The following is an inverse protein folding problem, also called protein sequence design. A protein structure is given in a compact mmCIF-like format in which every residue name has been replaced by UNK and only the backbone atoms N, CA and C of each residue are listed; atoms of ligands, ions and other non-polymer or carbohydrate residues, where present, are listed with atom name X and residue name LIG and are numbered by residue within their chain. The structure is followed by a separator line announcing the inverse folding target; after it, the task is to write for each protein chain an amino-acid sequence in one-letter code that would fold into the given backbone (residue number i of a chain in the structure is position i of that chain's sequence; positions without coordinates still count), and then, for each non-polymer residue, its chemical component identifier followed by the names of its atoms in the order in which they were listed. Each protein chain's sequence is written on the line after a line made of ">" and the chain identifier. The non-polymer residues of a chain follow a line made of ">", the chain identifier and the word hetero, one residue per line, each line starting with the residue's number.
data_IF_636697281324
#
_entry.id   IF_636697281324
#
_cell.length_a   1.000
_cell.length_b   1.000
_cell.length_c   1.000
_cell.angle_alpha   90.00
_cell.angle_beta   90.00
_cell.angle_gamma   90.00
#
_symmetry.space_group_name_H-M   'P 1'
#
loop_
_entity.id
_entity.type
_entity.pdbx_description
1 polymer ?
#
# COMPACT_ATOMS: atom_id res chain seq x y z
N UNK A 1 42.23 -28.19 -28.80
CA UNK A 1 41.15 -26.46 -27.86
C UNK A 1 40.56 -26.41 -27.25
N UNK A 2 40.08 -26.36 -25.99
CA UNK A 2 39.03 -26.95 -25.39
C UNK A 2 38.31 -25.78 -25.08
N UNK A 3 37.19 -25.88 -25.12
CA UNK A 3 36.17 -24.90 -24.80
C UNK A 3 35.89 -24.36 -23.40
N UNK A 4 36.13 -23.81 -22.75
CA UNK A 4 35.89 -23.15 -21.41
C UNK A 4 34.34 -22.79 -21.32
N UNK A 5 33.95 -23.81 -20.35
CA UNK A 5 32.49 -23.42 -20.46
C UNK A 5 31.94 -21.60 -19.88
N UNK A 6 31.64 -21.04 -20.70
CA UNK A 6 31.59 -19.40 -20.62
C UNK A 6 30.46 -19.14 -20.04
N UNK A 7 30.61 -18.76 -19.14
CA UNK A 7 29.22 -18.32 -18.06
C UNK A 7 29.53 -16.73 -18.08
N UNK A 8 28.35 -16.43 -19.17
CA UNK A 8 27.63 -15.11 -18.91
C UNK A 8 27.17 -14.88 -17.97
N UNK A 9 27.20 -13.83 -17.02
CA UNK A 9 26.29 -13.09 -15.94
C UNK A 9 25.74 -11.70 -16.25
N UNK A 10 25.00 -11.50 -16.83
CA UNK A 10 24.23 -10.51 -17.15
C UNK A 10 23.31 -10.05 -15.73
N UNK A 11 23.45 -8.73 -15.02
CA UNK A 11 22.64 -8.16 -14.11
C UNK A 11 21.52 -7.92 -14.78
N UNK A 12 20.33 -8.57 -14.38
CA UNK A 12 19.08 -8.05 -15.31
C UNK A 12 19.28 -6.71 -13.57
N UNK A 13 18.65 -5.70 -14.40
CA UNK A 13 18.38 -4.40 -13.81
C UNK A 13 16.86 -4.67 -13.24
N UNK A 14 16.57 -4.93 -12.11
CA UNK A 14 15.46 -5.14 -11.27
C UNK A 14 14.74 -3.57 -11.26
N UNK A 15 14.34 -2.90 -11.85
CA UNK A 15 14.19 -1.25 -12.06
C UNK A 15 11.76 -2.18 -11.37
N UNK A 16 12.25 -1.05 -10.21
CA UNK A 16 10.75 -1.05 -9.60
C UNK A 16 10.38 -2.08 -8.35
N UNK A 17 11.04 -2.80 -8.12
CA UNK A 17 10.82 -3.71 -6.64
C UNK A 17 10.13 -2.86 -5.65
N UNK A 18 8.74 -3.82 -5.50
CA UNK A 18 8.29 -2.76 -3.95
C UNK A 18 7.64 -1.95 -3.64
N UNK A 19 6.42 -1.67 -2.86
CA UNK A 19 5.15 -0.87 -2.89
C UNK A 19 5.48 0.52 -3.14
N UNK A 20 4.54 1.10 -3.59
CA UNK A 20 3.98 2.63 -4.02
C UNK A 20 3.27 2.73 -1.87
N UNK A 21 3.57 3.86 -1.87
CA UNK A 21 2.86 4.26 -0.31
C UNK A 21 2.60 6.16 -1.07
N UNK A 22 1.36 6.33 -0.20
CA UNK A 22 0.86 7.75 -0.41
C UNK A 22 0.32 8.30 0.65
N UNK A 23 0.75 9.55 0.92
CA UNK A 23 -0.02 10.49 1.79
C UNK A 23 -0.72 11.67 1.57
N UNK A 24 -2.05 12.18 1.98
CA UNK A 24 -1.96 13.67 1.31
C UNK A 24 -2.76 14.33 2.84
N UNK A 25 -2.26 15.47 3.35
CA UNK A 25 -2.78 16.20 4.32
C UNK A 25 -3.25 17.54 3.87
N UNK A 26 -4.52 17.96 3.61
CA UNK A 26 -5.41 19.22 3.02
C UNK A 26 -5.82 20.07 4.15
N UNK A 27 -5.86 21.29 3.70
CA UNK A 27 -6.24 22.43 5.02
C UNK A 27 -7.47 22.05 5.50
N UNK A 28 -8.58 21.60 4.65
CA UNK A 28 -9.92 21.65 4.58
C UNK A 28 -10.65 20.39 4.14
N UNK A 29 -11.43 19.90 4.60
CA UNK A 29 -11.93 18.32 3.75
C UNK A 29 -12.75 19.15 2.45
N UNK A 30 -12.41 18.37 1.51
CA UNK A 30 -12.43 18.31 0.15
C UNK A 30 -13.18 17.35 -0.64
N UNK A 31 -14.14 17.42 -1.65
CA UNK A 31 -15.01 16.19 -2.49
C UNK A 31 -13.95 16.32 -3.40
N UNK A 32 -12.30 16.64 -3.36
CA UNK A 32 -11.52 16.15 -4.64
C UNK A 32 -10.36 15.24 -4.20
N UNK A 33 -10.61 14.78 -2.85
CA UNK A 33 -9.47 14.56 -2.83
C UNK A 33 -9.30 12.69 -2.84
N UNK A 34 -10.22 12.46 -3.44
CA UNK A 34 -10.55 11.13 -3.91
C UNK A 34 -9.64 10.98 -5.24
N UNK A 35 -10.03 12.09 -6.34
CA UNK A 35 -9.36 12.27 -7.67
C UNK A 35 -8.42 12.52 -7.47
N UNK A 36 -7.56 13.09 -6.31
CA UNK A 36 -5.92 13.18 -6.27
C UNK A 36 -5.38 12.21 -5.99
N UNK A 37 -6.20 11.08 -4.88
CA UNK A 37 -5.56 10.11 -4.71
C UNK A 37 -5.66 8.85 -6.09
N UNK A 38 -6.89 9.02 -6.43
CA UNK A 38 -7.04 8.24 -7.84
C UNK A 38 -6.07 8.45 -9.21
N UNK A 39 -5.39 9.41 -9.26
CA UNK A 39 -4.29 9.73 -10.39
C UNK A 39 -2.86 9.40 -9.45
N UNK A 40 -2.63 9.80 -8.19
CA UNK A 40 -1.48 9.33 -7.66
C UNK A 40 -0.87 7.62 -7.63
N UNK A 41 -2.53 7.05 -7.18
CA UNK A 41 -2.43 5.54 -6.60
C UNK A 41 -2.13 4.80 -8.39
N UNK A 42 -2.45 5.21 -9.55
CA UNK A 42 -2.34 5.02 -10.77
C UNK A 42 -1.07 5.24 -11.28
N UNK A 43 -0.56 6.39 -10.64
CA UNK A 43 0.84 6.88 -11.04
C UNK A 43 2.08 6.04 -10.53
N UNK A 44 1.82 5.30 -9.35
CA UNK A 44 2.72 4.38 -8.75
C UNK A 44 2.48 3.14 -8.94
N UNK A 45 1.53 2.94 -9.87
CA UNK A 45 1.36 1.10 -10.23
C UNK A 45 2.44 0.02 -10.97
N UNK A 46 3.36 1.26 -11.46
CA UNK A 46 4.96 0.08 -11.69
C UNK A 46 5.48 -0.41 -10.54
N UNK A 47 5.41 0.39 -9.67
CA UNK A 47 5.74 0.01 -7.96
C UNK A 47 4.57 -1.26 -7.64
N UNK A 48 3.77 -1.67 -8.08
CA UNK A 48 2.71 -3.17 -7.65
C UNK A 48 1.44 -3.00 -7.91
N UNK A 49 0.87 -4.25 -8.28
CA UNK A 49 -0.12 -4.46 -8.75
C UNK A 49 -1.15 -5.58 -8.60
N UNK A 50 -0.53 -5.45 -7.11
CA UNK A 50 -1.16 -7.33 -6.64
C UNK A 50 -2.10 -6.52 -5.51
N UNK A 51 -2.34 -5.62 -5.23
CA UNK A 51 -3.18 -5.17 -4.56
C UNK A 51 -3.43 -3.44 -4.45
N UNK A 52 -4.52 -3.00 -4.03
CA UNK A 52 -4.73 -1.19 -3.91
C UNK A 52 -5.42 -0.93 -2.80
N UNK A 53 -4.98 -0.36 -2.14
CA UNK A 53 -5.74 0.61 -0.58
C UNK A 53 -5.70 1.86 -0.73
N UNK A 54 -6.50 2.24 -0.01
CA UNK A 54 -7.19 3.24 0.25
C UNK A 54 -7.67 3.62 1.72
N UNK A 55 -7.25 5.07 2.52
CA UNK A 55 -8.42 5.40 3.87
C UNK A 55 -8.09 6.55 3.65
N UNK A 56 -9.25 7.16 3.60
CA UNK A 56 -9.97 8.74 3.84
C UNK A 56 -10.18 9.32 5.36
N UNK A 57 -9.78 9.95 5.32
CA UNK A 57 -10.44 10.99 6.74
C UNK A 57 -10.93 12.12 7.05
N UNK A 58 -12.20 12.38 7.82
CA UNK A 58 -12.74 13.67 7.29
C UNK A 58 -12.10 14.59 8.86
N UNK A 59 -12.64 15.69 8.40
CA UNK A 59 -12.64 16.75 9.69
C UNK A 59 -13.16 16.25 11.37
N UNK A 60 -14.09 15.19 11.61
CA UNK A 60 -14.82 14.67 12.47
C UNK A 60 -13.98 13.22 13.04
N UNK A 61 -12.62 12.91 12.36
CA UNK A 61 -11.93 12.24 12.87
C UNK A 61 -12.32 10.59 11.91
N UNK A 62 -13.66 10.35 11.24
CA UNK A 62 -13.73 9.30 10.98
C UNK A 62 -13.84 8.84 9.75
N UNK A 63 -13.28 7.47 9.54
CA UNK A 63 -12.08 6.55 8.35
C UNK A 63 -13.02 6.30 7.84
N UNK A 64 -12.85 5.90 6.34
CA UNK A 64 -13.46 4.91 4.99
C UNK A 64 -11.98 4.48 4.55
N UNK A 65 -12.16 3.04 5.04
CA UNK A 65 -11.14 2.32 3.86
C UNK A 65 -11.75 1.50 2.80
N UNK A 66 -10.76 1.28 1.69
CA UNK A 66 -11.46 0.97 0.69
C UNK A 66 -10.09 -0.10 0.38
N UNK A 67 -9.96 -1.03 0.05
CA UNK A 67 -9.06 -2.04 -0.63
C UNK A 67 -9.29 -3.07 -1.09
N UNK A 68 -8.76 -4.14 -1.74
CA UNK A 68 -9.14 -4.75 -3.14
C UNK A 68 -7.93 -5.56 -3.07
N UNK A 69 -7.88 -6.79 -3.68
CA UNK A 69 -6.65 -7.51 -4.67
C UNK A 69 -7.08 -6.85 -5.81
N UNK A 70 -5.80 -6.91 -6.77
CA UNK A 70 -5.59 -5.74 -8.03
C UNK A 70 -5.19 -4.74 -7.88
N UNK A 71 -4.91 -3.90 -9.42
CA UNK A 71 -4.13 -3.26 -9.89
C UNK A 71 -5.01 -1.66 -9.56
N UNK A 72 -4.39 -0.94 -9.27
CA UNK A 72 -4.95 0.86 -9.05
C UNK A 72 -5.43 1.50 -10.30
N UNK A 73 -5.00 1.04 -11.53
CA UNK A 73 -5.94 1.14 -12.91
C UNK A 73 -7.45 0.58 -12.80
N UNK A 74 -7.57 -0.50 -12.27
CA UNK A 74 -9.38 -0.70 -11.80
C UNK A 74 -9.49 -0.55 -10.38
N UNK A 75 -8.81 -1.10 -9.69
CA UNK A 75 -9.41 -0.58 -8.43
C UNK A 75 -10.17 0.80 -7.60
N UNK A 76 -9.16 2.03 -8.56
CA UNK A 76 -9.61 2.99 -8.13
C UNK A 76 -11.31 3.35 -8.42
N UNK A 77 -11.65 2.60 -9.48
CA UNK A 77 -12.88 3.23 -9.60
C UNK A 77 -13.66 2.19 -9.28
N UNK A 78 -13.84 0.81 -9.18
CA UNK A 78 -14.08 -0.14 -8.81
C UNK A 78 -14.41 -0.40 -6.97
N UNK A 79 -13.58 0.23 -6.61
CA UNK A 79 -13.57 0.53 -5.02
C UNK A 79 -14.46 2.23 -4.38
N UNK A 80 -14.28 2.86 -5.40
CA UNK A 80 -15.13 4.49 -5.55
C UNK A 80 -13.80 5.24 -5.42
N UNK A 81 -12.56 5.06 -5.06
CA UNK A 81 -12.03 6.09 -4.23
C UNK A 81 -11.87 7.32 -5.07
N UNK A 82 -12.00 7.48 -6.35
CA UNK A 82 -12.50 8.35 -6.98
C UNK A 82 -13.33 9.74 -6.65
N UNK A 83 -13.90 9.01 -5.67
CA UNK A 83 -15.43 9.63 -5.69
C UNK A 83 -15.30 9.52 -4.01
N UNK A 84 -14.49 9.66 -3.40
CA UNK A 84 -14.28 9.33 -1.58
C UNK A 84 -13.91 11.42 -1.75
N UNK A 85 -14.63 11.79 -0.49
CA UNK A 85 -14.16 13.24 0.11
C UNK A 85 -13.30 12.75 1.46
N UNK A 86 -12.47 13.86 2.23
CA UNK A 86 -11.90 13.87 3.09
C UNK A 86 -11.04 14.68 3.22
N UNK A 87 -9.95 15.03 4.15
CA UNK A 87 -9.08 16.01 4.41
C UNK A 87 -7.80 15.00 4.65
N UNK A 88 -7.66 14.08 5.57
CA UNK A 88 -6.56 13.53 5.25
C UNK A 88 -6.69 12.19 4.06
N UNK A 89 -5.45 11.41 3.89
CA UNK A 89 -6.00 9.97 3.03
C UNK A 89 -4.25 9.62 3.31
N UNK A 90 -4.54 8.34 3.16
CA UNK A 90 -3.11 7.45 3.14
C UNK A 90 -3.64 6.20 2.10
N UNK A 91 -2.64 5.78 1.22
CA UNK A 91 -2.75 4.70 0.93
C UNK A 91 -1.40 3.87 0.03
N UNK A 92 -1.63 2.37 -0.47
CA UNK A 92 -0.97 1.69 -0.89
C UNK A 92 -0.86 1.18 -2.34
N UNK A 93 -0.16 1.11 -3.08
CA UNK A 93 -0.26 0.13 -4.34
C UNK A 93 1.21 -1.14 -3.69
N UNK A 94 0.60 -2.46 -3.79
CA UNK A 94 1.44 -3.79 -3.23
C UNK A 94 2.20 -4.29 -4.34
N UNK A 95 2.98 -4.67 -4.26
CA UNK A 95 4.25 -5.89 -4.91
C UNK A 95 3.97 -7.04 -3.83
N UNK A 96 3.67 -7.75 -3.61
CA UNK A 96 3.54 -9.05 -2.89
C UNK A 96 4.58 -9.36 -2.88
N UNK A 97 5.77 -9.26 -1.60
CA UNK A 97 7.41 -10.00 -1.47
C UNK A 97 7.45 -11.26 -0.53
N UNK A 98 6.42 -10.79 0.35
CA UNK A 98 5.77 -11.52 1.62
C UNK A 98 4.33 -11.61 1.67
N UNK A 99 4.36 -12.55 2.75
CA UNK A 99 2.55 -12.99 2.37
C UNK A 99 1.64 -13.21 1.56
N UNK A 100 0.25 -13.38 1.66
CA UNK A 100 -0.73 -14.33 0.68
C UNK A 100 -0.80 -12.82 0.08
N UNK A 101 -1.45 -12.77 -1.16
CA UNK A 101 -2.06 -11.76 -1.92
C UNK A 101 -3.54 -11.99 -1.77
N UNK A 102 -4.20 -11.42 -0.65
CA UNK A 102 -5.76 -10.92 -0.35
C UNK A 102 -5.75 -9.75 0.53
N UNK A 103 -7.04 -9.32 0.66
CA UNK A 103 -7.72 -8.22 0.95
C UNK A 103 -7.21 -7.76 2.27
N UNK A 104 -7.10 -8.80 3.58
CA UNK A 104 -6.34 -8.83 4.60
C UNK A 104 -5.09 -7.72 4.83
N UNK A 105 -4.13 -8.74 3.73
CA UNK A 105 -2.44 -7.84 4.07
C UNK A 105 -2.43 -6.58 2.95
N UNK A 106 -3.72 -6.61 1.83
CA UNK A 106 -3.75 -5.20 1.24
C UNK A 106 -3.44 -4.07 2.38
N UNK A 107 -2.91 -2.93 2.09
CA UNK A 107 -2.63 -1.64 2.81
C UNK A 107 -3.25 -1.10 2.59
N UNK A 108 -3.64 0.41 3.01
CA UNK A 108 -3.73 0.87 4.84
C UNK A 108 -4.07 -0.63 5.76
N UNK A 109 -3.57 -0.70 6.84
CA UNK A 109 -3.75 -1.38 8.19
C UNK A 109 -4.56 -0.74 8.58
N UNK A 110 -5.49 -0.65 9.58
CA UNK A 110 -5.94 0.11 10.56
C UNK A 110 -6.23 -0.65 11.73
N UNK A 111 -6.15 -0.24 13.10
CA UNK A 111 -6.06 -0.68 14.04
C UNK A 111 -6.89 0.80 14.74
N UNK A 112 -8.06 0.41 15.85
CA UNK A 112 -8.60 1.05 16.78
C UNK A 112 -8.73 0.48 17.81
N UNK A 113 -8.23 0.59 19.15
CA UNK A 113 -7.76 0.22 20.31
C UNK A 113 -7.72 1.22 21.24
N UNK A 114 -6.55 1.54 22.22
CA UNK A 114 -6.02 2.92 22.70
C UNK A 114 -6.25 3.59 22.15
N UNK A 115 -5.64 3.89 20.97
CA UNK A 115 -5.76 5.14 19.78
C UNK A 115 -6.32 4.16 19.00
N UNK A 116 -6.58 5.00 17.88
CA UNK A 116 -6.90 4.98 16.23
C UNK A 116 -5.50 5.28 15.26
N UNK A 117 -4.75 4.43 14.92
CA UNK A 117 -4.17 4.51 14.33
C UNK A 117 -4.28 3.50 12.71
N UNK A 118 -3.53 4.58 11.53
CA UNK A 118 -3.68 3.88 10.29
C UNK A 118 -2.80 4.27 9.35
N UNK A 119 -2.03 3.09 8.64
CA UNK A 119 -0.59 3.36 7.80
C UNK A 119 -0.43 2.58 6.66
N UNK A 120 0.42 3.28 5.66
CA UNK A 120 1.05 1.58 5.38
C UNK A 120 2.13 1.88 5.37
N UNK A 121 2.80 0.86 4.67
CA UNK A 121 4.58 0.72 4.51
C UNK A 121 4.87 0.38 3.20
N UNK A 122 6.38 0.57 2.63
CA UNK A 122 7.11 0.15 1.51
C UNK A 122 8.58 -0.10 2.57
N UNK A 123 8.60 -1.27 2.89
CA UNK A 123 9.94 -2.25 3.36
C UNK A 123 9.55 -3.90 3.95
N UNK A 124 10.28 -4.28 4.66
CA UNK A 124 10.47 -5.45 5.21
C UNK A 124 10.88 -5.42 6.65
N UNK A 125 9.58 -5.83 7.74
CA UNK A 125 10.41 -6.05 8.89
C UNK A 125 11.20 -7.50 8.83
N UNK A 126 12.39 -7.50 8.91
CA UNK A 126 13.13 -8.95 8.86
C UNK A 126 12.70 -9.93 9.80
N UNK A 127 13.23 -9.34 11.54
CA UNK A 127 12.52 -10.00 12.99
C UNK A 127 10.80 -9.94 13.18
N UNK A 128 9.89 -10.11 11.83
CA UNK A 128 8.60 -9.91 12.07
C UNK A 128 7.84 -11.60 13.11
N UNK A 129 8.65 -12.55 13.00
CA UNK A 129 8.70 -13.74 13.65
C UNK A 129 8.16 -13.30 15.24
N UNK A 130 9.33 -12.72 15.77
CA UNK A 130 10.35 -12.29 17.21
C UNK A 130 9.41 -11.05 17.35
N UNK A 131 8.98 -10.46 16.61
CA UNK A 131 8.34 -8.75 17.36
C UNK A 131 7.06 -9.44 17.33
N UNK A 132 6.54 -10.47 16.55
CA UNK A 132 5.26 -10.55 16.63
C UNK A 132 5.13 -11.24 18.33
N UNK A 133 5.69 -12.49 18.83
CA UNK A 133 5.90 -13.13 20.14
C UNK A 133 6.16 -12.38 21.15
N UNK A 134 7.05 -11.88 20.54
CA UNK A 134 7.06 -10.07 21.48
C UNK A 134 5.47 -9.23 22.21
N UNK A 135 5.08 -9.16 21.23
CA UNK A 135 4.00 -8.22 21.06
C UNK A 135 2.84 -8.92 21.55
N UNK A 136 3.31 -10.45 21.48
CA UNK A 136 1.86 -10.80 22.24
C UNK A 136 1.94 -11.00 23.56
N UNK A 137 3.11 -11.20 23.51
CA UNK A 137 3.90 -11.46 25.87
C UNK A 137 3.21 -10.14 25.75
N UNK A 138 2.93 -8.60 25.37
CA UNK A 138 2.92 -7.56 26.24
C UNK A 138 1.67 -7.17 26.13
N UNK A 139 0.63 -8.24 25.48
CA UNK A 139 -1.03 -7.74 25.51
C UNK A 139 -1.60 -6.74 24.22
#
# INVERSE_FOLDING_TARGET
>A
MKWENFKITLPIPVFGLGCGVLGLSLAKVTVNIGKYASKLLRSLEYRGYDSTGAIFQDDKKKTKILKDVGAPSTLVKTLGIEKEKGKLFCGQVRWATFGQVDKKNSQPHEVNCKRHIYGAHNGNITNSPELKEFLVSEG
#
